data_IF_196041629292
#
_entry.id   IF_196041629292
#
_cell.length_a   1.000
_cell.length_b   1.000
_cell.length_c   1.000
_cell.angle_alpha   90.00
_cell.angle_beta   90.00
_cell.angle_gamma   90.00
#
_symmetry.space_group_name_H-M   'P 1'
#
loop_
_entity.id
_entity.type
_entity.pdbx_description
1 polymer ?
#
# COMPACT_ATOMS: atom_id res chain seq x y z
N UNK A 1 -1.70 -24.76 -48.86
CA UNK A 1 -2.43 -24.13 -48.11
C UNK A 1 -2.20 -23.46 -46.72
N UNK A 2 -1.80 -22.07 -46.03
CA UNK A 2 -1.10 -22.03 -45.07
C UNK A 2 -1.95 -22.17 -43.73
N UNK A 3 -0.52 -22.82 -42.99
CA UNK A 3 -0.14 -22.32 -41.10
C UNK A 3 -1.57 -22.11 -40.90
N UNK A 4 -1.86 -23.10 -40.02
CA UNK A 4 -2.76 -22.67 -38.23
C UNK A 4 -2.16 -21.22 -37.76
N UNK A 5 -2.04 -20.45 -38.21
CA UNK A 5 -2.02 -18.96 -36.77
C UNK A 5 -2.17 -20.10 -35.34
N UNK A 6 -2.07 -20.33 -34.76
CA UNK A 6 -1.93 -20.70 -33.36
C UNK A 6 -1.24 -19.14 -32.85
N UNK A 7 -2.07 -18.21 -32.97
CA UNK A 7 -2.10 -17.20 -31.78
C UNK A 7 -1.60 -17.86 -30.53
N UNK A 8 -0.02 -17.32 -30.19
CA UNK A 8 0.44 -17.84 -28.95
C UNK A 8 -0.03 -16.73 -28.01
N UNK A 9 -0.55 -17.11 -27.21
CA UNK A 9 -1.37 -15.96 -26.30
C UNK A 9 -0.43 -15.63 -25.61
N UNK A 10 -0.17 -14.22 -25.53
CA UNK A 10 1.06 -13.57 -25.01
C UNK A 10 0.73 -13.06 -23.71
N UNK A 11 0.56 -13.99 -22.61
CA UNK A 11 0.27 -14.10 -21.31
C UNK A 11 1.32 -12.41 -20.53
N UNK A 12 0.24 -11.74 -20.63
CA UNK A 12 0.91 -10.28 -19.91
C UNK A 12 0.95 -10.80 -18.27
N UNK A 13 1.77 -9.64 -17.69
CA UNK A 13 1.79 -9.91 -16.70
C UNK A 13 0.85 -10.11 -15.38
N UNK A 14 -0.46 -9.21 -15.83
CA UNK A 14 -1.57 -8.98 -15.11
C UNK A 14 -2.19 -10.25 -15.61
N UNK A 15 -2.07 -10.84 -16.38
CA UNK A 15 -2.63 -12.44 -16.89
C UNK A 15 -2.40 -13.42 -16.08
N UNK A 16 -1.13 -13.74 -15.85
CA UNK A 16 -0.34 -14.38 -15.36
C UNK A 16 -0.43 -14.05 -13.68
N UNK A 17 -0.52 -12.96 -12.94
CA UNK A 17 -0.77 -12.70 -11.91
C UNK A 17 -2.01 -13.22 -11.33
N UNK A 18 -3.36 -12.88 -12.04
CA UNK A 18 -4.56 -13.31 -12.28
C UNK A 18 -4.74 -15.04 -11.75
N UNK A 19 -3.86 -15.49 -12.74
CA UNK A 19 -3.88 -16.80 -12.87
C UNK A 19 -3.29 -17.37 -11.18
N UNK A 20 -2.27 -16.90 -10.70
CA UNK A 20 -1.42 -17.14 -9.82
C UNK A 20 -2.68 -16.76 -8.65
N UNK A 21 -3.06 -15.74 -8.45
CA UNK A 21 -3.92 -15.46 -7.39
C UNK A 21 -5.64 -16.49 -6.95
N UNK A 22 -5.69 -16.54 -8.61
CA UNK A 22 -6.65 -17.43 -8.66
C UNK A 22 -6.78 -18.73 -7.89
N UNK A 23 -5.47 -19.32 -8.15
CA UNK A 23 -4.84 -20.49 -7.99
C UNK A 23 -4.45 -21.07 -6.25
N UNK A 24 -3.81 -19.89 -5.99
CA UNK A 24 -3.20 -19.93 -4.79
C UNK A 24 -4.02 -19.15 -3.53
N UNK A 25 -4.64 -18.15 -4.31
CA UNK A 25 -5.08 -17.66 -3.11
C UNK A 25 -6.55 -18.09 -2.40
N UNK A 26 -6.83 -17.45 -0.98
CA UNK A 26 -8.20 -18.18 -0.36
C UNK A 26 -9.16 -17.10 -0.71
N UNK A 27 -10.49 -17.36 -0.45
CA UNK A 27 -11.66 -16.81 -0.42
C UNK A 27 -11.65 -15.61 -0.33
N UNK A 28 -10.69 -14.65 0.45
CA UNK A 28 -10.74 -13.52 0.70
C UNK A 28 -10.25 -12.69 -0.43
N UNK A 29 -9.07 -13.45 -0.66
CA UNK A 29 -7.97 -12.90 -1.68
C UNK A 29 -8.62 -12.70 -2.98
N UNK A 30 -8.87 -13.79 -3.75
CA UNK A 30 -9.66 -14.18 -4.70
C UNK A 30 -10.99 -13.10 -4.73
N UNK A 31 -11.69 -12.90 -3.93
CA UNK A 31 -12.77 -11.75 -3.64
C UNK A 31 -12.02 -10.68 -3.63
N UNK A 32 -10.97 -9.82 -3.42
CA UNK A 32 -10.49 -8.90 -3.47
C UNK A 32 -9.86 -8.96 -4.69
N UNK A 33 -9.05 -9.48 -5.86
CA UNK A 33 -8.95 -9.54 -6.82
C UNK A 33 -10.41 -9.54 -8.09
N UNK A 34 -11.61 -10.20 -7.47
CA UNK A 34 -12.79 -9.78 -8.37
C UNK A 34 -13.04 -8.91 -8.02
N UNK A 35 -13.01 -7.96 -6.41
CA UNK A 35 -12.95 -6.13 -6.82
C UNK A 35 -12.49 -5.32 -7.31
N UNK A 36 -11.18 -5.57 -7.61
CA UNK A 36 -9.70 -5.04 -8.05
C UNK A 36 -10.14 -4.69 -10.03
N UNK A 37 -10.52 -5.98 -10.34
CA UNK A 37 -10.91 -6.22 -11.86
C UNK A 37 -12.53 -5.55 -11.97
N UNK A 38 -12.96 -4.55 -11.41
CA UNK A 38 -14.46 -3.71 -11.79
C UNK A 38 -15.68 -4.72 -11.37
N UNK A 39 -15.61 -5.97 -10.80
CA UNK A 39 -16.89 -6.64 -10.82
C UNK A 39 -17.47 -6.21 -9.22
N UNK A 40 -18.49 -6.67 -9.42
CA UNK A 40 -19.43 -6.53 -8.39
C UNK A 40 -18.91 -6.92 -6.86
N UNK A 41 -19.73 -5.92 -5.44
CA UNK A 41 -19.19 -5.91 -4.16
C UNK A 41 -19.03 -7.21 -3.91
N UNK A 42 -18.04 -7.46 -2.91
CA UNK A 42 -18.00 -8.73 -2.42
C UNK A 42 -19.20 -9.64 -1.89
N UNK A 43 -19.19 -10.63 -2.24
CA UNK A 43 -20.20 -11.49 -1.62
C UNK A 43 -20.47 -11.17 0.03
N UNK A 44 -21.57 -11.53 0.59
CA UNK A 44 -21.99 -10.81 2.12
C UNK A 44 -21.10 -11.60 3.19
N UNK A 45 -20.93 -13.10 2.96
CA UNK A 45 -19.91 -14.02 3.72
C UNK A 45 -18.55 -13.73 4.00
N UNK A 46 -17.74 -13.16 2.24
CA UNK A 46 -16.77 -13.27 2.02
C UNK A 46 -16.29 -11.47 3.21
N UNK A 47 -17.26 -10.72 2.93
CA UNK A 47 -17.23 -8.91 4.17
C UNK A 47 -16.86 -9.14 4.99
N UNK A 48 -18.10 -10.44 5.46
CA UNK A 48 -18.08 -10.72 7.56
C UNK A 48 -16.71 -11.44 7.88
N UNK A 49 -16.33 -11.88 7.18
CA UNK A 49 -14.82 -12.84 7.23
C UNK A 49 -13.92 -11.62 7.81
N UNK A 50 -13.82 -10.84 7.09
CA UNK A 50 -12.91 -9.49 7.27
C UNK A 50 -13.72 -8.20 8.21
N UNK A 51 -15.15 -7.86 8.61
CA UNK A 51 -15.36 -7.18 9.21
C UNK A 51 -15.63 -7.77 10.36
N UNK A 52 -16.06 -8.97 10.77
CA UNK A 52 -16.05 -9.65 12.29
C UNK A 52 -14.84 -9.43 12.71
N UNK A 53 -13.66 -8.88 11.85
CA UNK A 53 -12.14 -8.62 12.73
C UNK A 53 -11.55 -7.48 13.69
N UNK A 54 -13.14 -6.89 13.43
CA UNK A 54 -12.98 -5.21 13.79
C UNK A 54 -13.15 -5.32 15.20
N UNK A 55 -12.01 -5.06 15.97
CA UNK A 55 -12.69 -4.42 17.56
C UNK A 55 -13.51 -3.56 18.17
N UNK A 56 -13.75 -3.66 19.64
CA UNK A 56 -14.56 -2.86 19.69
C UNK A 56 -14.57 -1.71 19.48
N UNK A 57 -13.33 -1.17 19.69
CA UNK A 57 -12.76 0.46 19.80
C UNK A 57 -12.53 0.76 18.26
N UNK A 58 -12.99 -0.12 17.27
CA UNK A 58 -13.01 0.09 15.35
C UNK A 58 -12.06 -0.01 15.13
N UNK A 59 -11.10 -0.13 15.83
CA UNK A 59 -9.40 -0.16 14.94
C UNK A 59 -9.64 -2.22 14.51
N UNK A 60 -8.86 -2.35 13.94
CA UNK A 60 -8.39 -3.81 13.07
C UNK A 60 -7.36 -4.35 14.10
N UNK A 61 -6.95 -5.52 14.71
CA UNK A 61 -5.82 -6.38 15.46
C UNK A 61 -5.14 -6.31 14.64
N UNK A 62 -4.02 -6.09 15.52
CA UNK A 62 -2.30 -6.68 14.67
C UNK A 62 -2.31 -7.56 14.06
N UNK A 63 -1.63 -7.24 12.64
CA UNK A 63 -1.80 -8.76 12.31
C UNK A 63 -3.03 -9.58 11.37
N UNK A 64 -3.84 -8.86 11.90
CA UNK A 64 -5.60 -9.08 11.63
C UNK A 64 -5.97 -10.27 12.30
N UNK A 65 -5.36 -10.17 13.27
CA UNK A 65 -5.31 -11.73 14.45
C UNK A 65 -6.51 -10.97 15.20
N UNK A 66 -7.74 -12.24 15.39
CA UNK A 66 -8.50 -12.07 16.55
C UNK A 66 -8.36 -11.82 17.81
N UNK A 67 -8.50 -11.11 19.40
CA UNK A 67 -8.10 -11.08 20.32
C UNK A 67 -6.36 -10.13 20.28
N UNK A 68 -6.02 -9.54 19.51
CA UNK A 68 -4.59 -8.80 19.56
C UNK A 68 -5.10 -7.22 19.19
N UNK A 69 -4.48 -6.43 20.16
CA UNK A 69 -4.66 -4.88 19.99
C UNK A 69 -4.87 -4.32 18.85
N UNK A 70 -6.15 -3.30 18.73
CA UNK A 70 -5.89 -2.37 17.18
C UNK A 70 -4.36 -1.83 16.99
N UNK A 71 -4.32 -1.80 15.83
CA UNK A 71 -2.79 -1.44 15.38
C UNK A 71 -3.23 -0.60 14.50
N UNK A 72 -2.48 0.73 14.23
CA UNK A 72 -2.44 1.57 13.21
C UNK A 72 -2.12 0.60 11.78
N UNK A 73 -1.25 0.02 11.82
CA UNK A 73 -1.00 -0.66 10.65
C UNK A 73 -1.75 -1.45 9.28
N UNK A 74 -2.54 -2.54 10.63
CA UNK A 74 -3.79 -3.30 10.55
C UNK A 74 -4.70 -2.81 10.21
N UNK A 75 -5.38 -1.85 10.47
CA UNK A 75 -6.56 -0.72 10.73
C UNK A 75 -6.23 0.01 8.51
N UNK A 76 -4.77 0.48 9.16
CA UNK A 76 -4.60 0.96 7.10
C UNK A 76 -4.54 -0.29 6.00
N UNK A 77 -4.20 -1.55 6.47
CA UNK A 77 -4.52 -2.62 5.60
C UNK A 77 -5.59 -3.00 5.47
N UNK A 78 -6.96 -3.13 6.95
CA UNK A 78 -8.35 -3.28 6.64
C UNK A 78 -9.01 -2.46 5.87
N UNK A 79 -9.03 -1.17 5.93
CA UNK A 79 -9.18 0.23 4.70
C UNK A 79 -9.06 -0.64 3.09
N UNK A 80 -7.35 -0.79 2.82
CA UNK A 80 -7.45 -1.01 1.72
C UNK A 80 -8.37 -2.45 1.41
N UNK A 81 -8.57 -3.72 2.00
CA UNK A 81 -9.16 -4.33 1.81
C UNK A 81 -10.53 -4.30 1.63
N UNK A 82 -11.05 -3.01 2.26
CA UNK A 82 -12.55 -3.17 2.21
C UNK A 82 -12.66 -2.18 0.78
N UNK A 83 -11.43 -1.43 0.26
CA UNK A 83 -11.88 -1.07 -0.91
C UNK A 83 -11.69 -1.81 -1.77
N UNK A 84 -10.38 -2.75 -2.28
CA UNK A 84 -10.39 -3.95 -2.95
C UNK A 84 -11.69 -4.82 -3.05
N UNK A 85 -12.79 -4.93 -2.05
CA UNK A 85 -13.71 -5.74 -2.04
C UNK A 85 -15.20 -4.50 -2.28
N UNK A 86 -14.65 -3.86 -2.71
CA UNK A 86 -15.61 -2.56 -2.82
C UNK A 86 -16.83 -2.19 -1.70
N UNK A 87 -16.39 -2.47 -0.46
CA UNK A 87 -17.20 -2.10 0.29
C UNK A 87 -17.03 -0.48 1.17
N UNK A 88 -16.51 0.60 0.37
CA UNK A 88 -16.60 1.78 0.56
C UNK A 88 -17.63 2.96 0.07
N UNK A 89 -18.81 3.53 1.04
CA UNK A 89 -18.87 3.68 1.79
C UNK A 89 -19.46 2.64 3.19
N UNK A 90 -18.69 2.09 4.04
CA UNK A 90 -19.62 1.63 5.21
C UNK A 90 -19.21 1.93 7.07
N UNK A 91 -20.30 1.54 7.49
CA UNK A 91 -20.35 1.80 9.48
C UNK A 91 -19.28 1.44 9.66
N UNK A 92 -18.35 0.04 9.19
CA UNK A 92 -17.26 -0.52 9.17
C UNK A 92 -15.84 0.69 9.26
N UNK A 93 -15.90 0.91 7.94
CA UNK A 93 -15.02 2.34 7.27
C UNK A 93 -15.13 3.84 8.62
N UNK A 94 -16.62 3.85 8.48
CA UNK A 94 -16.61 5.25 9.52
C UNK A 94 -16.05 4.71 11.20
N UNK A 95 -16.36 3.12 11.66
CA UNK A 95 -15.42 2.86 12.66
C UNK A 95 -14.00 3.03 13.08
N UNK A 96 -13.65 2.45 11.64
CA UNK A 96 -11.87 2.34 11.62
C UNK A 96 -11.52 3.76 11.42
N UNK A 97 -12.41 4.63 10.56
CA UNK A 97 -12.24 6.35 10.83
C UNK A 97 -11.79 7.13 12.21
N UNK A 98 -12.93 6.51 12.92
CA UNK A 98 -13.43 6.95 14.12
C UNK A 98 -11.96 6.56 15.16
N UNK A 99 -11.64 5.37 14.95
CA UNK A 99 -10.61 5.00 15.62
C UNK A 99 -9.28 5.40 14.87
N UNK A 100 -9.14 5.87 14.52
CA UNK A 100 -7.34 6.66 13.85
C UNK A 100 -7.60 7.84 14.19
N UNK A 101 -9.01 8.41 13.98
CA UNK A 101 -9.37 10.21 14.40
C UNK A 101 -8.96 9.86 16.07
N UNK A 102 -9.29 9.16 16.97
CA UNK A 102 -9.37 8.87 18.41
C UNK A 102 -8.02 9.01 19.22
N UNK A 103 -6.83 7.67 18.37
CA UNK A 103 -5.60 7.25 18.77
C UNK A 103 -4.72 8.88 18.14
N UNK A 104 -5.28 9.74 17.22
CA UNK A 104 -4.03 10.81 16.93
C UNK A 104 -3.52 11.58 18.77
N UNK A 105 -2.06 11.59 18.52
CA UNK A 105 -1.37 12.35 19.53
C UNK A 105 -1.35 13.58 19.24
N UNK A 106 -1.48 14.61 20.52
CA UNK A 106 -1.95 15.89 20.44
C UNK A 106 -0.45 16.22 19.29
N UNK A 107 0.79 16.24 18.90
CA UNK A 107 2.06 16.25 18.19
C UNK A 107 1.19 15.76 16.85
N UNK A 108 0.11 15.47 16.51
CA UNK A 108 0.05 15.24 15.03
C UNK A 108 0.20 14.35 14.85
N UNK A 109 0.60 12.98 15.69
CA UNK A 109 1.77 11.78 14.89
C UNK A 109 0.36 10.78 14.93
N UNK A 110 0.82 9.68 14.51
CA UNK A 110 0.19 7.89 14.96
C UNK A 110 1.14 7.18 15.31
N UNK A 111 1.15 6.20 15.71
CA UNK A 111 2.24 5.46 16.34
C UNK A 111 1.57 4.26 16.91
N UNK A 112 2.19 3.05 16.71
CA UNK A 112 1.66 1.92 17.15
C UNK A 112 1.25 1.20 18.25
N UNK A 113 -0.21 0.65 18.67
CA UNK A 113 -0.21 0.94 20.40
C UNK A 113 1.08 -0.05 20.98
N UNK A 114 1.67 0.60 22.29
CA UNK A 114 2.35 -0.05 22.89
C UNK A 114 2.00 -1.88 22.97
N UNK A 115 0.75 -2.03 23.11
CA UNK A 115 0.52 -3.32 22.90
C UNK A 115 0.89 -4.46 22.20
N UNK A 116 1.50 -3.63 21.19
CA UNK A 116 1.83 -4.94 19.44
C UNK A 116 3.24 -5.47 20.41
N UNK A 117 4.26 -4.69 21.30
CA UNK A 117 5.14 -5.20 21.78
C UNK A 117 5.59 -6.77 21.84
N UNK A 118 4.60 -7.53 22.04
CA UNK A 118 4.47 -8.81 23.04
C UNK A 118 4.38 -9.72 21.64
N UNK A 119 4.25 -8.98 20.39
CA UNK A 119 4.23 -9.60 19.55
C UNK A 119 5.21 -9.82 18.24
N UNK A 120 6.50 -9.09 18.29
CA UNK A 120 7.97 -8.72 17.90
C UNK A 120 7.84 -7.83 16.58
N UNK A 121 7.15 -7.24 16.68
CA UNK A 121 6.88 -6.40 15.39
C UNK A 121 8.32 -6.12 14.78
N UNK A 122 8.51 -6.02 13.83
CA UNK A 122 9.20 -4.98 12.78
C UNK A 122 9.62 -3.93 13.08
N UNK A 123 10.54 -3.89 12.71
CA UNK A 123 10.74 -2.32 13.01
C UNK A 123 10.27 -1.01 12.69
N UNK A 124 9.87 -0.99 11.67
CA UNK A 124 8.93 -0.09 11.43
C UNK A 124 7.24 0.00 11.78
N UNK A 125 7.35 -1.50 12.55
CA UNK A 125 6.02 -1.05 13.31
C UNK A 125 6.32 -1.60 15.23
N UNK A 126 7.93 -1.19 15.00
CA UNK A 126 8.00 -0.98 16.97
C UNK A 126 7.60 0.20 17.38
N UNK A 127 6.46 0.50 18.07
CA UNK A 127 6.01 1.76 19.36
C UNK A 127 7.24 3.07 19.61
N UNK A 128 6.75 3.85 19.38
CA UNK A 128 7.93 4.65 19.89
C UNK A 128 8.92 4.84 19.41
N UNK A 129 9.53 4.23 17.51
CA UNK A 129 10.42 4.54 17.29
C UNK A 129 10.12 5.84 16.30
N UNK A 130 11.38 6.32 15.93
CA UNK A 130 10.99 7.62 14.95
C UNK A 130 10.21 7.22 13.61
N UNK A 131 10.52 5.88 12.84
CA UNK A 131 10.56 5.07 12.15
C UNK A 131 9.04 5.03 12.27
N UNK A 132 8.69 4.08 12.82
CA UNK A 132 7.11 3.29 13.25
C UNK A 132 5.86 4.91 13.07
N UNK A 133 6.48 6.09 13.92
CA UNK A 133 5.67 7.28 14.18
C UNK A 133 5.40 7.71 12.36
N UNK A 134 7.16 8.17 11.76
CA UNK A 134 6.81 8.58 10.32
C UNK A 134 5.79 7.57 9.42
N UNK A 135 5.87 6.14 9.58
CA UNK A 135 5.34 5.06 8.52
C UNK A 135 3.53 4.86 8.96
N UNK A 136 3.53 4.98 10.64
CA UNK A 136 2.19 5.20 11.08
C UNK A 136 1.14 6.78 10.42
N UNK A 137 1.53 7.53 10.68
CA UNK A 137 1.47 8.79 10.39
C UNK A 137 1.07 9.02 8.65
N UNK A 138 2.19 8.85 8.28
CA UNK A 138 1.89 8.81 6.48
C UNK A 138 1.02 7.59 5.77
N UNK A 139 0.68 6.60 6.44
CA UNK A 139 -0.09 5.27 5.70
C UNK A 139 -1.47 7.04 6.54
N UNK A 140 -1.60 6.57 7.80
CA UNK A 140 -3.33 7.47 8.25
C UNK A 140 -3.49 8.43 7.76
N UNK A 141 -2.70 9.67 7.39
CA UNK A 141 -2.75 10.62 6.63
C UNK A 141 -3.32 10.59 4.94
N UNK A 142 -2.87 9.65 4.63
CA UNK A 142 -3.13 9.31 3.38
C UNK A 142 -4.71 8.73 3.05
N UNK A 143 -4.98 7.51 4.20
CA UNK A 143 -6.32 7.68 4.28
C UNK A 143 -7.37 8.95 4.63
N UNK A 144 -6.74 9.56 5.52
CA UNK A 144 -7.82 10.58 5.91
C UNK A 144 -7.84 11.75 4.85
N UNK A 145 -6.80 11.77 4.07
CA UNK A 145 -7.15 12.50 2.57
C UNK A 145 -8.38 12.09 1.90
N UNK A 146 -8.03 10.63 1.55
CA UNK A 146 -8.67 9.85 1.15
C UNK A 146 -10.40 9.86 1.16
N UNK A 147 -10.60 9.46 2.63
CA UNK A 147 -12.35 9.50 3.19
C UNK A 147 -12.87 10.77 3.57
N UNK A 148 -11.93 11.40 4.35
CA UNK A 148 -12.34 12.86 4.96
C UNK A 148 -11.70 14.33 4.14
N UNK A 149 -10.83 14.16 3.04
CA UNK A 149 -10.62 15.52 2.18
C UNK A 149 -9.24 16.30 3.09
N UNK A 150 -8.10 16.37 2.14
CA UNK A 150 -7.09 17.12 2.52
C UNK A 150 -7.03 18.25 3.63
N UNK A 151 -8.04 18.94 3.47
CA UNK A 151 -8.52 19.72 4.56
C UNK A 151 -8.81 19.53 6.26
N UNK A 152 -9.06 18.43 5.95
CA UNK A 152 -9.58 18.17 7.75
C UNK A 152 -8.49 18.44 8.71
N UNK A 153 -8.84 18.33 10.09
CA UNK A 153 -7.59 19.44 10.69
C UNK A 153 -6.53 18.40 11.35
N UNK A 154 -7.01 16.74 11.64
CA UNK A 154 -5.85 15.79 11.50
C UNK A 154 -5.26 15.78 10.85
N UNK A 155 -5.63 15.84 9.59
CA UNK A 155 -4.88 16.00 8.32
C UNK A 155 -3.52 17.00 8.32
N UNK A 156 -3.82 18.32 8.54
CA UNK A 156 -2.81 19.18 8.19
C UNK A 156 -2.37 19.33 10.08
N UNK A 157 -2.81 18.42 10.98
CA UNK A 157 -1.49 18.07 11.95
C UNK A 157 -0.80 17.07 11.36
N UNK A 158 -1.19 15.83 11.26
CA UNK A 158 -0.38 15.00 10.63
C UNK A 158 0.99 15.42 9.43
N UNK A 159 0.65 16.51 8.49
CA UNK A 159 1.69 16.89 7.06
C UNK A 159 2.36 17.69 8.54
N UNK A 160 2.29 18.72 9.29
CA UNK A 160 3.23 19.45 10.32
C UNK A 160 3.83 18.43 10.84
N UNK A 161 3.39 17.50 11.34
CA UNK A 161 4.00 16.46 11.92
C UNK A 161 5.45 15.93 10.85
N UNK A 162 4.95 15.19 9.87
CA UNK A 162 5.74 14.54 8.83
C UNK A 162 6.87 15.68 8.18
N UNK A 163 6.63 16.86 8.09
CA UNK A 163 7.18 18.09 7.65
C UNK A 163 8.20 17.71 8.89
N UNK A 164 8.11 18.36 10.10
CA UNK A 164 8.98 18.60 10.88
C UNK A 164 10.18 17.52 11.45
N UNK A 165 9.09 16.49 11.12
CA UNK A 165 10.26 15.25 11.15
C UNK A 165 11.27 14.67 9.76
N UNK A 166 11.37 15.83 8.94
CA UNK A 166 12.18 16.06 7.97
C UNK A 166 12.99 17.52 7.52
N UNK A 167 12.74 18.38 8.05
CA UNK A 167 13.08 19.54 8.33
C UNK A 167 14.60 19.83 8.67
N UNK A 168 15.46 18.73 8.98
CA UNK A 168 17.20 18.78 8.79
C UNK A 168 17.56 18.62 7.93
N UNK A 169 16.91 16.75 7.42
CA UNK A 169 17.57 15.81 6.98
C UNK A 169 16.94 14.91 6.65
N UNK A 170 16.17 14.23 5.11
CA UNK A 170 15.93 12.94 5.12
C UNK A 170 16.48 11.83 6.23
N UNK A 171 16.47 10.84 6.73
CA UNK A 171 16.99 9.69 7.33
C UNK A 171 17.68 9.07 6.16
N UNK A 172 19.09 8.94 6.37
CA UNK A 172 20.00 7.91 5.43
C UNK A 172 20.03 6.45 5.53
N UNK A 173 19.21 5.86 6.28
CA UNK A 173 18.75 4.01 6.68
C UNK A 173 17.43 4.13 6.69
N UNK A 174 16.51 5.43 6.31
CA UNK A 174 15.29 5.23 5.73
C UNK A 174 14.74 3.95 4.93
N UNK A 175 13.82 2.87 5.29
CA UNK A 175 13.44 2.28 3.97
C UNK A 175 12.79 2.65 2.88
N UNK A 176 13.24 2.73 1.76
CA UNK A 176 12.58 3.77 0.79
C UNK A 176 10.87 3.13 0.40
N UNK A 177 10.46 2.73 0.70
CA UNK A 177 8.46 2.65 0.98
C UNK A 177 8.13 3.14 1.66
N UNK A 178 9.10 3.84 3.09
CA UNK A 178 8.61 4.54 4.10
C UNK A 178 9.12 6.16 3.59
N UNK A 179 9.91 6.38 3.04
CA UNK A 179 10.33 7.61 2.08
C UNK A 179 9.26 7.61 1.17
N UNK A 180 9.27 6.74 0.41
CA UNK A 180 7.47 6.82 -0.65
C UNK A 180 6.29 7.15 0.25
N UNK A 181 5.88 6.45 1.41
CA UNK A 181 4.58 6.82 1.88
C UNK A 181 4.52 8.42 2.56
N UNK A 182 5.72 8.74 3.07
CA UNK A 182 5.81 9.90 3.55
C UNK A 182 6.09 11.44 2.61
N UNK A 183 6.43 10.92 0.96
CA UNK A 183 6.74 11.86 -0.26
C UNK A 183 4.89 11.60 -0.11
N UNK A 184 4.41 10.99 -0.58
CA UNK A 184 2.64 10.85 -0.93
C UNK A 184 1.97 11.25 -0.13
N UNK A 185 2.05 11.06 1.53
CA UNK A 185 1.20 11.73 1.84
C UNK A 185 1.14 13.51 1.83
N UNK A 186 2.75 13.70 1.90
CA UNK A 186 2.95 15.49 1.43
C UNK A 186 2.65 15.55 0.58
N UNK A 187 2.47 15.00 -0.36
CA UNK A 187 2.21 15.68 -1.91
C UNK A 187 0.56 15.58 -2.08
N UNK A 188 -0.37 14.50 -1.34
CA UNK A 188 -1.81 14.14 -1.15
C UNK A 188 -2.38 16.03 -0.10
N UNK A 189 -1.14 16.40 0.30
CA UNK A 189 -1.99 17.78 1.02
C UNK A 189 -1.38 18.93 0.73
N UNK A 190 -0.27 19.15 0.21
CA UNK A 190 0.81 20.47 -0.11
C UNK A 190 0.49 20.21 -1.78
N UNK A 191 0.44 19.02 -2.14
CA UNK A 191 0.90 18.78 -3.89
C UNK A 191 2.12 19.14 -4.20
N UNK A 192 2.43 18.95 -5.85
CA UNK A 192 3.66 18.91 -6.29
C UNK A 192 4.83 19.65 -6.33
N UNK A 193 4.28 21.25 -5.22
CA UNK A 193 4.83 22.03 -5.02
C UNK A 193 5.79 21.96 -3.48
N UNK A 194 5.44 21.01 -2.83
CA UNK A 194 6.08 20.89 -1.39
C UNK A 194 7.53 20.43 -1.59
N UNK A 195 8.52 21.35 -0.87
CA UNK A 195 9.64 20.91 -1.18
C UNK A 195 9.95 20.02 -0.65
N UNK A 196 9.51 19.73 1.05
CA UNK A 196 10.07 18.45 1.49
C UNK A 196 9.67 17.33 0.83
N UNK A 197 9.01 17.40 -0.23
CA UNK A 197 8.29 15.86 -0.74
C UNK A 197 9.09 15.51 -1.83
N UNK A 198 9.57 16.89 -2.55
CA UNK A 198 10.64 17.16 -3.34
C UNK A 198 11.75 16.56 -3.17
N UNK A 199 12.16 16.98 -1.94
CA UNK A 199 13.55 16.37 -1.44
C UNK A 199 13.25 14.94 -1.07
N UNK A 200 12.40 14.44 -0.58
CA UNK A 200 12.10 13.05 -0.90
C UNK A 200 12.34 12.18 -1.86
N UNK A 201 11.60 12.69 -2.63
CA UNK A 201 11.92 12.04 -4.10
C UNK A 201 13.07 11.96 -4.82
N UNK A 202 14.06 13.16 -4.86
CA UNK A 202 15.28 13.36 -5.10
C UNK A 202 15.79 11.97 -4.19
N UNK A 203 15.92 11.85 -3.22
CA UNK A 203 16.38 10.54 -2.17
C UNK A 203 15.75 9.56 -2.94
N UNK A 204 14.73 9.06 -3.45
CA UNK A 204 14.18 7.85 -4.08
C UNK A 204 14.67 7.32 -5.38
N UNK A 205 14.74 8.60 -6.07
CA UNK A 205 15.57 8.44 -7.61
C UNK A 205 17.09 8.48 -7.42
N UNK A 206 17.60 8.91 -6.44
CA UNK A 206 19.27 8.79 -6.12
C UNK A 206 19.68 7.11 -5.81
N UNK A 207 18.69 6.44 -5.19
CA UNK A 207 18.60 4.84 -5.01
C UNK A 207 18.00 4.28 -5.25
N UNK A 208 18.13 3.86 -6.79
CA UNK A 208 17.41 3.60 -8.12
C UNK A 208 16.65 2.14 -7.54
N UNK A 209 15.52 1.59 -8.12
CA UNK A 209 14.81 0.44 -7.44
C UNK A 209 15.55 -0.77 -7.93
N UNK A 210 16.63 -1.08 -8.31
CA UNK A 210 17.58 -2.02 -8.67
C UNK A 210 17.80 -2.93 -7.35
N UNK A 211 17.63 -2.71 -6.81
CA UNK A 211 18.00 -3.24 -5.60
C UNK A 211 16.83 -3.90 -4.50
N UNK A 212 15.66 -2.72 -4.70
CA UNK A 212 14.76 -3.34 -3.95
C UNK A 212 13.92 -4.25 -4.12
N UNK A 213 13.17 -4.78 -3.08
CA UNK A 213 12.59 -6.12 -2.63
C UNK A 213 11.29 -5.83 -3.50
N UNK A 214 10.37 -7.22 -3.42
CA UNK A 214 9.16 -6.79 -4.77
C UNK A 214 7.88 -6.18 -3.84
N UNK A 215 8.08 -6.46 -1.96
CA UNK A 215 7.39 -5.96 -1.02
C UNK A 215 7.99 -3.89 -1.19
N UNK A 216 8.95 -3.58 -1.16
CA UNK A 216 9.57 -2.29 -1.34
C UNK A 216 8.64 -2.01 -2.22
N UNK A 217 9.18 -2.52 -4.15
CA UNK A 217 9.02 -1.87 -4.97
C UNK A 217 7.24 -1.76 -5.32
N UNK A 218 6.40 -2.36 -4.32
CA UNK A 218 5.01 -2.47 -4.68
C UNK A 218 4.70 -1.43 -3.58
N UNK A 219 4.74 -1.55 -2.56
CA UNK A 219 4.37 -0.35 -1.50
C UNK A 219 5.08 0.99 -2.25
N UNK A 220 5.72 1.23 -2.24
CA UNK A 220 6.59 2.70 -3.22
C UNK A 220 5.70 3.18 -4.33
N UNK A 221 5.49 2.12 -4.63
CA UNK A 221 4.84 2.68 -6.20
C UNK A 221 3.12 2.89 -6.07
N UNK A 222 2.67 1.89 -5.16
CA UNK A 222 1.51 2.25 -4.55
C UNK A 222 1.17 3.51 -3.64
N UNK A 223 2.46 3.90 -3.08
CA UNK A 223 2.33 5.67 -2.47
C UNK A 223 2.46 6.53 -3.26
N UNK A 224 3.11 6.23 -4.15
CA UNK A 224 3.72 7.30 -5.12
C UNK A 224 2.16 7.83 -6.10
N UNK A 225 1.76 6.49 -6.87
CA UNK A 225 0.76 6.78 -7.76
C UNK A 225 -0.72 7.68 -6.70
N UNK A 226 -0.85 6.91 -5.80
CA UNK A 226 -1.66 7.84 -4.49
C UNK A 226 -1.54 8.89 -4.30
N UNK A 227 0.05 9.18 -4.48
CA UNK A 227 0.83 11.12 -3.85
C UNK A 227 0.54 11.68 -4.76
N UNK A 228 0.02 11.23 -6.14
CA UNK A 228 -0.20 11.87 -8.01
C UNK A 228 0.61 12.57 -8.32
N UNK A 229 2.20 11.12 -8.23
CA UNK A 229 3.27 11.49 -8.60
C UNK A 229 3.23 11.19 -10.28
N UNK A 230 3.47 12.10 -11.72
CA UNK A 230 3.24 11.61 -12.77
C UNK A 230 3.52 10.27 -13.16
N UNK A 231 2.85 9.77 -14.66
CA UNK A 231 3.42 8.44 -14.53
C UNK A 231 4.52 8.51 -15.69
N UNK A 232 5.16 9.85 -16.32
CA UNK A 232 6.16 10.00 -17.00
C UNK A 232 7.28 10.54 -15.94
N UNK A 233 6.73 10.51 -14.74
CA UNK A 233 8.57 10.71 -14.05
C UNK A 233 9.27 8.70 -13.62
N UNK A 234 10.46 9.38 -14.45
CA UNK A 234 12.13 8.04 -14.44
C UNK A 234 11.29 6.79 -13.38
N UNK A 235 10.90 7.54 -11.70
CA UNK A 235 11.26 6.51 -10.68
C UNK A 235 9.60 6.00 -11.14
N UNK A 236 8.67 6.18 -11.64
CA UNK A 236 7.46 4.78 -11.70
C UNK A 236 7.75 4.14 -12.56
N UNK A 237 8.40 5.00 -13.99
CA UNK A 237 8.93 3.78 -15.16
C UNK A 237 9.45 2.24 -14.77
N UNK A 238 10.72 2.76 -13.65
CA UNK A 238 12.19 1.74 -13.31
C UNK A 238 11.35 0.95 -12.31
N UNK A 239 10.74 1.71 -11.23
CA UNK A 239 9.90 1.15 -10.23
C UNK A 239 8.82 -0.37 -11.01
N UNK A 240 8.06 0.19 -12.09
CA UNK A 240 7.28 -0.76 -13.10
C UNK A 240 7.70 -1.73 -13.18
N UNK A 241 9.36 -1.42 -14.60
CA UNK A 241 10.05 -2.39 -15.30
C UNK A 241 10.85 -3.19 -14.05
N UNK A 242 11.15 -2.90 -12.66
CA UNK A 242 12.17 -3.76 -11.74
C UNK A 242 10.42 -4.87 -11.21
N UNK A 243 9.07 -4.17 -10.71
CA UNK A 243 8.42 -4.89 -10.64
C UNK A 243 7.86 -5.87 -11.45
N UNK A 244 7.55 -5.75 -12.72
CA UNK A 244 7.72 -6.53 -13.83
C UNK A 244 9.10 -7.65 -13.62
N UNK A 245 10.03 -7.14 -13.33
CA UNK A 245 11.11 -8.31 -13.67
C UNK A 245 11.09 -8.95 -12.37
N UNK A 246 10.77 -8.48 -11.34
CA UNK A 246 10.31 -9.47 -10.17
C UNK A 246 9.44 -10.74 -9.86
N UNK A 247 8.56 -10.71 -11.09
CA UNK A 247 7.56 -11.22 -11.53
C UNK A 247 8.08 -12.99 -11.77
N UNK A 248 7.43 -14.03 -10.77
CA UNK A 248 7.82 -15.30 -11.29
C UNK A 248 7.55 -15.90 -12.36
N UNK A 249 7.90 -17.30 -12.90
CA UNK A 249 6.95 -17.72 -13.87
C UNK A 249 5.98 -18.33 -13.74
N UNK A 250 5.22 -18.70 -12.37
CA UNK A 250 4.24 -18.61 -11.85
C UNK A 250 3.55 -17.49 -11.98
N UNK A 251 3.62 -16.58 -11.94
CA UNK A 251 2.83 -15.32 -11.84
C UNK A 251 2.82 -14.69 -10.81
N UNK A 252 3.04 -15.39 -9.80
CA UNK A 252 3.08 -14.39 -8.35
C UNK A 252 4.92 -13.70 -8.34
N UNK A 253 4.71 -13.20 -6.82
CA UNK A 253 5.91 -12.59 -6.20
C UNK A 253 6.04 -13.00 -5.22
N UNK A 254 7.13 -13.35 -4.81
CA UNK A 254 7.82 -13.69 -3.59
C UNK A 254 8.42 -12.35 -2.87
N UNK A 255 7.51 -12.82 -1.35
CA UNK A 255 7.40 -11.93 -0.37
C UNK A 255 9.17 -11.66 0.76
N UNK A 256 9.53 -10.76 1.15
CA UNK A 256 10.76 -10.97 1.82
C UNK A 256 10.46 -11.44 3.55
N UNK A 257 9.02 -11.24 3.59
CA UNK A 257 8.27 -12.07 4.96
C UNK A 257 7.81 -13.47 4.83
N UNK A 258 8.50 -14.17 4.00
CA UNK A 258 8.07 -15.22 3.28
C UNK A 258 7.03 -15.51 2.29
N UNK A 259 6.74 -17.27 2.59
CA UNK A 259 5.46 -17.75 1.00
C UNK A 259 4.37 -17.27 1.45
N UNK A 260 4.06 -17.39 2.78
CA UNK A 260 2.82 -17.34 3.67
C UNK A 260 1.97 -16.01 3.04
N UNK A 261 3.22 -14.63 2.45
CA UNK A 261 2.79 -13.69 2.28
C UNK A 261 2.48 -13.28 1.09
N UNK A 262 2.87 -13.99 -0.26
CA UNK A 262 2.93 -14.61 -1.76
C UNK A 262 2.14 -14.02 -2.40
N UNK A 263 0.84 -14.30 -1.46
CA UNK A 263 -0.55 -14.37 -2.39
C UNK A 263 -0.77 -12.65 -2.10
N UNK A 264 -0.91 -12.38 -0.90
CA UNK A 264 -1.11 -10.90 -0.74
C UNK A 264 -0.35 -9.67 -1.56
N UNK A 265 1.30 -9.80 -1.01
CA UNK A 265 1.90 -9.54 -2.21
C UNK A 265 1.74 -9.67 -3.63
N UNK A 266 0.99 -10.51 -4.50
CA UNK A 266 0.94 -10.94 -5.78
C UNK A 266 -0.14 -9.71 -5.82
N UNK A 267 -1.59 -9.76 -5.36
CA UNK A 267 -2.54 -8.57 -5.08
C UNK A 267 -2.11 -7.37 -5.36
N UNK A 268 -0.94 -6.91 -4.51
CA UNK A 268 -0.98 -5.92 -4.47
C UNK A 268 0.12 -5.16 -5.57
N UNK A 269 1.08 -6.22 -6.38
CA UNK A 269 1.68 -6.13 -7.21
C UNK A 269 0.73 -5.98 -8.50
N UNK A 270 -0.26 -6.69 -8.43
CA UNK A 270 -1.46 -6.42 -9.54
C UNK A 270 -2.08 -5.68 -9.60
N UNK A 271 -2.67 -5.13 -8.54
CA UNK A 271 -3.47 -3.66 -8.19
C UNK A 271 -2.26 -2.09 -8.86
N UNK A 272 -1.08 -2.34 -8.31
CA UNK A 272 0.07 -1.43 -9.15
C UNK A 272 -0.04 -1.34 -9.76
N UNK A 273 0.27 -2.76 -11.10
CA UNK A 273 0.17 -3.12 -12.64
C UNK A 273 -0.72 -2.35 -13.37
N UNK A 274 -2.31 -2.58 -12.68
CA UNK A 274 -3.41 -2.36 -13.44
C UNK A 274 -3.35 -0.73 -13.12
N UNK A 275 -3.34 -0.04 -11.88
CA UNK A 275 -3.20 1.38 -11.97
C UNK A 275 -2.81 2.11 -12.69
N UNK A 276 -1.65 1.82 -13.50
CA UNK A 276 -0.53 2.13 -14.19
C UNK A 276 -0.42 1.80 -15.33
N UNK A 277 -1.62 1.32 -16.11
CA UNK A 277 -2.33 0.54 -16.84
C UNK A 277 -1.13 -0.18 -17.58
N UNK A 278 -0.36 -1.17 -17.18
CA UNK A 278 0.75 -1.72 -18.15
C UNK A 278 -0.27 -2.86 -18.68
N UNK A 279 -0.26 -3.05 -19.99
CA UNK A 279 -0.97 -3.67 -20.57
C UNK A 279 0.35 -4.30 -21.48
N UNK A 280 1.15 -5.52 -20.90
CA UNK A 280 2.37 -5.87 -21.57
C UNK A 280 2.56 -5.49 -23.44
N UNK A 281 3.33 -5.97 -23.64
CA UNK A 281 4.79 -5.58 -23.91
C UNK A 281 4.70 -4.44 -24.68
N UNK A 282 6.08 -3.33 -24.28
CA UNK A 282 6.51 -2.47 -25.14
C UNK A 282 7.70 -3.35 -25.59
N UNK A 283 7.66 -3.11 -27.02
CA UNK A 283 8.60 -3.79 -27.93
C UNK A 283 9.64 -2.70 -27.34
N UNK A 284 11.27 -3.19 -27.72
CA UNK A 284 12.77 -2.38 -27.13
C UNK A 284 12.45 -1.26 -28.94
N UNK A 285 13.11 -0.49 -28.62
CA UNK A 285 12.89 1.03 -29.55
C UNK A 285 14.30 0.74 -30.27
N UNK A 286 13.91 0.32 -31.87
CA UNK A 286 14.49 0.02 -32.93
C UNK A 286 15.33 0.86 -33.05
#
# INVERSE_FOLDING_TARGET
MNTMHSDALMLTPLSVAVAYIHENGEELERARLTGLLGRSRAEPKVARSLLARQNEDGGFPFGLIPGRPSAVSATTTALQWMQDLRLLPSSYVERATAYLLTIQRPDGAWDESPGVLRYDPPAWARPGSALSRACCTALTASWLVRLRGRRYDAVARAATFLRASRNDRWPADEPPQITALVVAALLMVEGLSSPVASGGLEILRAHAPDGWTADCVTDALTALHQGGVPEDDPLIATGLQRLVALQRTDGGWSSEFGVDHDVDLSLRAFSVLLAHGVCGPSAPPT
#
